data_IF_208121445070
#
_entry.id   IF_208121445070
#
_cell.length_a   1.000
_cell.length_b   1.000
_cell.length_c   1.000
_cell.angle_alpha   90.00
_cell.angle_beta   90.00
_cell.angle_gamma   90.00
#
_symmetry.space_group_name_H-M   'P 1'
#
loop_
_entity.id
_entity.type
_entity.pdbx_description
1 polymer ?
#
# COMPACT_ATOMS: atom_id res chain seq x y z
N UNK A 1 -9.79 9.92 -10.04
CA UNK A 1 -9.85 9.13 -9.30
C UNK A 1 -8.44 8.75 -9.07
N UNK A 2 -8.44 8.46 -7.70
CA UNK A 2 -6.51 8.73 -6.44
C UNK A 2 -6.49 7.09 -6.95
N UNK A 3 -5.01 6.93 -7.07
CA UNK A 3 -4.64 5.31 -6.75
C UNK A 3 -5.14 5.47 -5.50
N UNK A 4 -5.23 4.24 -4.85
CA UNK A 4 -5.28 3.63 -2.91
C UNK A 4 -4.12 2.43 -2.97
N UNK A 5 -3.09 2.87 -2.27
CA UNK A 5 -2.36 1.71 -2.11
C UNK A 5 -2.47 1.10 -0.67
N UNK A 6 -2.96 -0.15 -1.24
CA UNK A 6 -3.53 -1.19 0.16
C UNK A 6 -1.77 -1.76 0.48
N UNK A 7 -1.86 -1.29 2.03
CA UNK A 7 -0.46 -1.67 2.70
C UNK A 7 -0.85 -2.57 4.31
N UNK A 8 0.46 -3.29 4.52
CA UNK A 8 0.30 -4.03 5.72
C UNK A 8 1.88 -4.00 6.28
N UNK A 9 1.61 -3.65 8.04
CA UNK A 9 3.05 -3.28 7.78
C UNK A 9 3.97 -5.08 7.93
N UNK A 10 5.15 -4.62 7.31
CA UNK A 10 6.31 -5.83 7.41
C UNK A 10 5.68 -7.10 5.96
N UNK A 11 5.31 -6.58 5.06
CA UNK A 11 4.80 -7.28 4.00
C UNK A 11 5.54 -6.49 2.52
N UNK A 12 5.47 -6.87 1.32
CA UNK A 12 6.13 -6.08 -0.10
C UNK A 12 5.26 -5.15 -0.52
N UNK A 13 4.49 -4.67 0.26
CA UNK A 13 3.80 -3.38 0.07
C UNK A 13 4.75 -2.04 -0.12
N UNK A 14 6.20 -1.67 0.44
CA UNK A 14 7.01 -1.18 0.28
C UNK A 14 7.43 -0.51 -0.85
N UNK A 15 7.24 -1.70 -2.10
CA UNK A 15 7.84 -1.52 -3.34
C UNK A 15 7.14 -0.74 -4.06
N UNK A 16 5.98 -0.67 -3.94
CA UNK A 16 5.21 0.33 -4.34
C UNK A 16 4.82 1.76 -4.33
N UNK A 17 5.09 1.50 -2.58
CA UNK A 17 5.14 2.78 -1.91
C UNK A 17 6.05 4.06 -2.54
N UNK A 18 7.67 3.09 -2.44
CA UNK A 18 8.61 3.61 -2.74
C UNK A 18 8.21 4.60 -4.49
N UNK A 19 7.56 3.78 -5.18
CA UNK A 19 7.81 3.64 -6.50
C UNK A 19 6.49 5.19 -6.69
N UNK A 20 5.24 5.38 -6.11
CA UNK A 20 4.72 6.17 -5.92
C UNK A 20 5.06 7.85 -5.90
N UNK A 21 6.03 7.47 -4.88
CA UNK A 21 6.79 8.47 -4.09
C UNK A 21 7.63 9.41 -5.23
N UNK A 22 8.58 8.21 -5.90
CA UNK A 22 9.64 8.88 -6.78
C UNK A 22 8.86 9.07 -8.28
N UNK A 23 7.72 9.09 -8.50
CA UNK A 23 7.55 9.11 -9.69
C UNK A 23 6.13 10.82 -9.40
N UNK A 24 6.04 11.15 -8.09
CA UNK A 24 5.29 12.40 -7.69
C UNK A 24 4.46 12.23 -7.96
N UNK A 25 3.02 11.11 -7.92
CA UNK A 25 2.23 11.04 -8.46
C UNK A 25 1.11 11.09 -6.98
N UNK A 26 0.02 11.53 -6.88
CA UNK A 26 -0.98 11.87 -5.43
C UNK A 26 -1.51 10.24 -5.30
N UNK A 27 -1.30 9.67 -4.46
CA UNK A 27 -2.23 8.63 -3.68
C UNK A 27 -2.42 8.20 -1.95
N UNK A 28 -3.28 7.41 -2.14
CA UNK A 28 -3.97 7.43 -0.58
C UNK A 28 -3.05 6.02 -0.21
N UNK A 29 -3.15 6.19 1.16
CA UNK A 29 -2.75 4.74 2.22
C UNK A 29 -4.25 4.45 2.94
N UNK A 30 -3.79 3.03 2.39
CA UNK A 30 -5.09 2.12 3.26
C UNK A 30 -4.38 0.93 3.66
N UNK A 31 -4.76 0.91 5.18
CA UNK A 31 -4.00 -0.24 6.17
C UNK A 31 -5.17 -1.32 6.02
N UNK A 32 -4.81 -2.62 5.57
CA UNK A 32 -5.21 -3.74 5.76
C UNK A 32 -5.17 -4.34 6.92
N UNK A 33 -6.73 -4.09 7.45
CA UNK A 33 -6.44 -5.43 8.86
C UNK A 33 -6.05 -7.05 8.35
N UNK A 34 -5.88 -7.66 8.78
CA UNK A 34 -5.01 -8.90 8.87
C UNK A 34 -5.81 -9.62 10.33
N UNK A 35 -6.86 -10.32 10.36
CA UNK A 35 -7.51 -10.94 10.79
C UNK A 35 -8.41 -11.89 10.30
N UNK A 36 -8.68 -11.89 9.15
CA UNK A 36 -8.94 -12.84 8.20
C UNK A 36 -8.08 -13.92 7.28
N UNK A 37 -7.39 -15.05 7.69
CA UNK A 37 -6.90 -15.87 6.34
C UNK A 37 -5.66 -15.67 5.58
N UNK A 38 -5.05 -15.92 6.78
CA UNK A 38 -3.42 -16.66 6.30
C UNK A 38 -3.93 -18.14 6.21
N UNK A 39 -3.84 -18.76 5.89
CA UNK A 39 -3.64 -20.34 4.69
C UNK A 39 -2.22 -20.44 4.95
#
# INVERSE_FOLDING_TARGET
MPIHLHYFPSNASFAPHILLEELGVPFQLDLVKRDEGAL
#
